data_IF_281594987685
#
_entry.id   IF_281594987685
#
_cell.length_a   1.000
_cell.length_b   1.000
_cell.length_c   1.000
_cell.angle_alpha   90.00
_cell.angle_beta   90.00
_cell.angle_gamma   90.00
#
_symmetry.space_group_name_H-M   'P 1'
#
loop_
_entity.id
_entity.type
_entity.pdbx_description
1 polymer ?
#
# COMPACT_ATOMS: atom_id res chain seq x y z
N UNK A 1 -15.77 -14.83 50.23
CA UNK A 1 -14.87 -14.17 49.49
C UNK A 1 -13.97 -14.80 48.50
N UNK A 2 -14.07 -16.22 47.48
CA UNK A 2 -13.80 -16.39 46.49
C UNK A 2 -14.44 -15.57 45.23
N UNK A 3 -15.73 -15.51 45.39
CA UNK A 3 -16.63 -15.30 44.29
C UNK A 3 -16.11 -13.74 43.77
N UNK A 4 -15.67 -13.03 44.69
CA UNK A 4 -15.99 -11.63 44.63
C UNK A 4 -14.26 -10.99 43.97
N UNK A 5 -13.16 -12.26 44.64
CA UNK A 5 -11.98 -12.33 43.66
C UNK A 5 -12.20 -12.63 42.63
N UNK A 6 -12.82 -13.52 42.12
CA UNK A 6 -13.05 -14.01 40.87
C UNK A 6 -13.67 -12.97 39.40
N UNK A 7 -14.63 -12.27 40.24
CA UNK A 7 -15.11 -11.10 39.31
C UNK A 7 -13.88 -10.15 38.81
N UNK A 8 -13.41 -9.63 40.12
CA UNK A 8 -12.54 -8.20 40.03
C UNK A 8 -11.79 -8.49 39.08
N UNK A 9 -11.32 -10.40 39.05
CA UNK A 9 -9.80 -10.75 38.17
C UNK A 9 -10.22 -10.44 36.93
N UNK A 10 -11.57 -11.05 36.68
CA UNK A 10 -12.19 -10.80 35.20
C UNK A 10 -12.77 -9.39 35.23
N UNK A 11 -12.69 -8.71 35.70
CA UNK A 11 -13.09 -7.42 35.20
C UNK A 11 -11.34 -6.44 34.98
N UNK A 12 -10.37 -6.81 36.10
CA UNK A 12 -8.77 -6.79 35.29
C UNK A 12 -9.00 -7.32 33.90
N UNK A 13 -9.37 -8.12 33.67
CA UNK A 13 -8.49 -9.32 32.69
C UNK A 13 -9.43 -8.37 31.26
N UNK A 14 -10.25 -8.11 31.67
CA UNK A 14 -11.26 -7.22 30.42
C UNK A 14 -11.14 -5.48 30.09
N UNK A 15 -10.39 -5.04 31.31
CA UNK A 15 -9.78 -3.80 30.67
C UNK A 15 -8.43 -4.32 30.46
N UNK A 16 -7.94 -4.51 30.65
CA UNK A 16 -6.22 -4.89 29.72
C UNK A 16 -6.90 -5.34 28.23
N UNK A 17 -7.61 -6.34 27.88
CA UNK A 17 -7.67 -6.58 26.05
C UNK A 17 -8.42 -5.92 25.43
N UNK A 18 -9.36 -4.67 26.26
CA UNK A 18 -9.56 -3.83 25.88
C UNK A 18 -8.32 -2.52 25.51
N UNK A 19 -7.60 -2.49 26.27
CA UNK A 19 -6.30 -1.33 26.18
C UNK A 19 -5.15 -1.88 25.26
N UNK A 20 -5.36 -3.22 24.91
CA UNK A 20 -4.64 -4.23 24.46
C UNK A 20 -5.14 -4.55 22.51
N UNK A 21 -6.52 -3.81 22.49
CA UNK A 21 -6.69 -3.63 21.15
C UNK A 21 -6.30 -2.27 20.40
N UNK A 22 -5.16 -2.53 19.64
CA UNK A 22 -4.66 -1.54 18.63
C UNK A 22 -6.21 -1.04 17.86
N UNK A 23 -6.32 0.40 17.67
CA UNK A 23 -6.99 1.20 17.29
C UNK A 23 -7.19 0.57 15.67
N UNK A 24 -8.21 0.11 15.08
CA UNK A 24 -8.72 -0.35 13.89
C UNK A 24 -7.80 0.37 12.62
N UNK A 25 -7.54 1.49 13.11
CA UNK A 25 -7.11 2.94 12.15
C UNK A 25 -5.78 2.88 12.28
N UNK A 26 -4.63 2.14 13.12
CA UNK A 26 -3.46 2.01 13.22
C UNK A 26 -2.33 1.51 12.09
N UNK A 27 -3.30 1.20 11.27
CA UNK A 27 -2.45 0.85 9.79
C UNK A 27 -2.32 1.97 9.04
N UNK A 28 -2.64 3.12 9.38
CA UNK A 28 -2.72 4.33 8.47
C UNK A 28 -1.01 5.30 7.98
N UNK A 29 -0.36 5.19 9.60
CA UNK A 29 0.99 4.85 9.49
C UNK A 29 1.95 4.03 9.99
N UNK A 30 2.12 3.25 9.21
CA UNK A 30 2.98 1.91 9.34
C UNK A 30 4.30 2.16 10.96
N UNK A 31 3.96 1.04 11.66
CA UNK A 31 5.07 0.81 12.99
C UNK A 31 6.09 1.12 12.24
N UNK A 32 6.96 2.10 12.30
CA UNK A 32 8.56 2.33 11.47
C UNK A 32 8.70 3.21 10.44
N UNK A 33 7.82 3.70 10.40
CA UNK A 33 7.84 4.95 9.10
C UNK A 33 8.85 5.75 9.60
N UNK A 34 9.84 6.45 9.37
CA UNK A 34 10.58 7.79 9.33
C UNK A 34 10.23 8.72 9.43
N UNK A 35 9.59 9.94 10.42
CA UNK A 35 9.17 11.00 9.99
C UNK A 35 9.72 11.49 8.91
N UNK A 36 9.58 12.18 7.54
CA UNK A 36 10.25 12.25 6.70
C UNK A 36 10.13 14.33 7.11
N UNK A 37 11.39 14.19 7.60
CA UNK A 37 11.66 15.70 7.36
C UNK A 37 12.35 15.83 5.89
N UNK A 38 12.56 16.92 5.56
CA UNK A 38 12.98 17.58 4.22
C UNK A 38 12.56 17.18 3.32
N UNK A 39 11.60 17.77 2.75
CA UNK A 39 11.07 17.36 0.97
C UNK A 39 12.82 17.95 0.32
N UNK A 40 12.87 16.33 -0.29
CA UNK A 40 13.99 16.37 -1.59
C UNK A 40 13.50 17.07 -3.19
N UNK A 41 14.14 17.90 -3.48
CA UNK A 41 13.79 18.41 -4.43
C UNK A 41 14.63 17.30 -5.50
N UNK A 42 13.15 16.64 -6.05
CA UNK A 42 13.60 15.36 -7.11
C UNK A 42 13.95 16.21 -8.45
N UNK A 43 15.35 16.38 -9.16
CA UNK A 43 15.73 16.50 -10.23
C UNK A 43 14.45 16.19 -10.98
N UNK A 44 13.90 16.54 -12.20
CA UNK A 44 13.06 16.33 -13.47
C UNK A 44 14.25 15.12 -14.11
N UNK A 45 15.39 15.14 -14.23
CA UNK A 45 16.48 14.18 -14.99
C UNK A 45 16.68 12.89 -13.92
N UNK A 46 15.91 12.75 -13.15
CA UNK A 46 15.84 11.44 -12.74
C UNK A 46 15.04 10.20 -12.86
N UNK A 47 15.32 9.80 -13.48
CA UNK A 47 14.36 8.86 -14.64
C UNK A 47 13.65 7.56 -13.33
N UNK A 48 12.46 7.84 -13.29
CA UNK A 48 11.92 7.76 -12.07
C UNK A 48 10.29 7.16 -13.11
N UNK A 49 9.62 5.99 -12.35
CA UNK A 49 8.68 5.43 -13.05
C UNK A 49 7.25 5.95 -12.55
N UNK A 50 6.60 6.06 -13.34
CA UNK A 50 5.28 6.88 -13.89
C UNK A 50 4.30 6.83 -12.27
N UNK A 51 4.24 5.65 -11.80
CA UNK A 51 3.77 5.40 -10.34
C UNK A 51 4.41 6.35 -9.11
N UNK A 52 5.92 6.77 -9.72
CA UNK A 52 6.59 7.46 -8.42
C UNK A 52 6.13 8.60 -8.87
N UNK A 53 5.79 9.49 -9.75
CA UNK A 53 5.21 10.38 -9.56
C UNK A 53 3.98 10.95 -8.83
N UNK A 54 4.52 11.92 -7.77
CA UNK A 54 3.69 11.93 -6.70
C UNK A 54 4.09 11.71 -5.00
N UNK A 55 4.62 10.51 -5.11
CA UNK A 55 5.16 9.50 -3.96
C UNK A 55 6.27 9.96 -3.91
N UNK A 56 7.13 10.83 -2.84
CA UNK A 56 8.09 11.27 -2.70
C UNK A 56 8.82 10.77 -2.06
N UNK A 57 7.80 9.52 -1.06
CA UNK A 57 8.51 8.94 -0.07
C UNK A 57 8.98 7.53 -0.98
N UNK A 58 8.20 6.78 -1.38
CA UNK A 58 8.27 6.01 -2.61
C UNK A 58 10.12 6.18 -3.62
N UNK A 59 9.90 7.75 -3.87
CA UNK A 59 11.52 8.05 -4.57
C UNK A 59 12.53 7.93 -3.98
N UNK A 60 12.44 8.58 -2.60
CA UNK A 60 13.74 8.70 -1.28
C UNK A 60 14.42 6.93 -1.49
N UNK A 61 13.18 5.70 -1.42
CA UNK A 61 13.68 4.54 -0.93
C UNK A 61 14.16 3.96 -2.61
N UNK A 62 14.04 4.13 -3.38
CA UNK A 62 14.53 3.96 -5.01
C UNK A 62 15.72 4.55 -4.86
N UNK A 63 16.02 5.69 -4.74
CA UNK A 63 17.11 6.22 -4.72
C UNK A 63 18.39 5.81 -3.71
N UNK A 64 17.75 5.82 -2.76
CA UNK A 64 18.32 5.16 -1.13
C UNK A 64 19.06 3.60 -1.37
N UNK A 65 18.31 2.99 -2.85
CA UNK A 65 18.59 1.45 -2.56
C UNK A 65 20.01 1.20 -2.85
N UNK A 66 20.66 0.22 -2.44
CA UNK A 66 22.26 -0.21 -2.53
C UNK A 66 22.81 -0.39 -3.62
N UNK A 67 23.65 -0.04 -4.18
CA UNK A 67 23.81 -0.34 -5.70
C UNK A 67 23.97 -2.10 -6.16
N UNK A 68 23.92 -2.49 -5.46
CA UNK A 68 24.10 -4.42 -5.41
C UNK A 68 22.68 -5.08 -5.57
N UNK A 69 21.70 -4.20 -5.44
CA UNK A 69 20.43 -4.54 -4.93
C UNK A 69 20.05 -4.18 -6.38
N UNK A 70 18.84 -5.26 -7.04
CA UNK A 70 18.45 -5.10 -8.48
C UNK A 70 17.18 -4.21 -8.17
N UNK A 71 17.24 -3.49 -8.70
CA UNK A 71 16.08 -2.30 -8.67
C UNK A 71 14.87 -3.13 -9.42
N UNK A 72 13.50 -2.48 -8.13
CA UNK A 72 11.94 -2.93 -8.37
C UNK A 72 11.61 -3.49 -9.99
N UNK A 73 10.99 -4.69 -10.36
CA UNK A 73 10.54 -4.88 -11.72
C UNK A 73 9.95 -3.63 -12.59
N UNK A 74 9.25 -2.70 -11.45
CA UNK A 74 8.07 -1.21 -12.23
C UNK A 74 9.58 -0.13 -12.54
N UNK A 75 11.37 -0.46 -12.29
CA UNK A 75 12.19 0.28 -12.56
C UNK A 75 12.59 -0.03 -13.77
N UNK A 76 12.81 -1.33 -13.92
CA UNK A 76 13.22 -1.94 -14.82
C UNK A 76 12.54 -2.43 -16.20
N UNK A 77 11.14 -2.00 -15.89
CA UNK A 77 10.33 -2.59 -17.30
C UNK A 77 9.44 -0.78 -17.02
N UNK A 78 9.81 0.07 -16.58
CA UNK A 78 9.33 1.49 -17.06
C UNK A 78 8.48 2.04 -18.39
N UNK A 79 9.88 1.85 -19.22
CA UNK A 79 8.89 1.91 -20.62
C UNK A 79 7.49 1.24 -20.81
N UNK A 80 8.04 -0.16 -20.87
CA UNK A 80 6.84 -0.83 -21.19
C UNK A 80 5.69 -0.57 -20.50
N UNK A 81 5.45 -0.13 -18.88
CA UNK A 81 4.57 0.83 -17.99
C UNK A 81 4.31 1.78 -18.75
N UNK A 82 5.06 2.88 -18.80
CA UNK A 82 4.60 3.70 -19.54
C UNK A 82 3.86 3.96 -20.69
N UNK A 83 4.42 2.75 -21.71
CA UNK A 83 3.51 2.27 -22.96
C UNK A 83 1.81 2.00 -22.81
N UNK A 84 1.91 0.91 -21.83
CA UNK A 84 0.69 0.32 -21.79
C UNK A 84 -0.29 1.59 -21.03
N UNK A 85 0.31 2.52 -20.09
CA UNK A 85 -0.44 4.08 -19.38
C UNK A 85 -0.53 4.52 -20.41
N UNK A 86 -0.10 5.16 -21.09
CA UNK A 86 -0.20 6.09 -22.58
C UNK A 86 -0.76 5.62 -23.60
N UNK A 87 -0.87 4.04 -23.59
CA UNK A 87 -1.50 2.93 -24.82
C UNK A 87 -2.50 2.17 -23.57
N UNK A 88 -3.72 2.01 -23.23
CA UNK A 88 -3.99 1.11 -22.44
C UNK A 88 -4.71 -0.12 -23.40
N UNK A 89 -4.33 -1.10 -23.60
CA UNK A 89 -5.17 -1.96 -24.94
C UNK A 89 -6.06 -2.73 -23.62
N UNK A 90 -7.13 -2.14 -24.53
CA UNK A 90 -8.28 -2.75 -23.80
C UNK A 90 -8.56 -4.11 -24.44
N UNK A 91 -9.17 -5.05 -23.28
CA UNK A 91 -9.40 -6.69 -24.22
C UNK A 91 -10.92 -6.18 -24.37
N UNK A 92 -10.76 -6.93 -25.75
CA UNK A 92 -12.52 -6.86 -26.30
C UNK A 92 -13.14 -7.04 -25.13
N UNK A 93 -14.38 -6.71 -24.59
CA UNK A 93 -15.29 -6.90 -23.78
C UNK A 93 -15.89 -8.80 -24.32
N UNK A 94 -15.60 -9.65 -23.75
CA UNK A 94 -16.17 -10.83 -24.43
C UNK A 94 -17.68 -10.84 -23.91
N UNK A 95 -18.37 -11.08 -25.24
CA UNK A 95 -19.77 -11.05 -25.32
C UNK A 95 -19.99 -12.55 -24.30
N UNK A 96 -21.42 -11.98 -23.79
CA UNK A 96 -21.51 -12.99 -22.08
C UNK A 96 -22.45 -13.84 -22.78
N UNK A 97 -22.11 -15.37 -22.67
CA UNK A 97 -22.85 -16.17 -23.16
C UNK A 97 -24.40 -16.42 -23.10
N UNK A 98 -24.79 -15.44 -21.85
CA UNK A 98 -25.86 -15.28 -21.23
C UNK A 98 -26.98 -14.31 -21.92
N UNK A 99 -26.17 -13.57 -22.91
CA UNK A 99 -27.26 -12.51 -23.82
C UNK A 99 -27.99 -13.26 -24.82
N UNK A 100 -29.33 -13.62 -24.46
CA UNK A 100 -29.91 -14.33 -26.02
C UNK A 100 -30.37 -13.04 -26.71
N UNK A 101 -29.89 -12.46 -27.86
CA UNK A 101 -30.68 -11.94 -28.80
C UNK A 101 -31.94 -11.78 -28.98
N UNK A 102 -32.98 -12.74 -28.88
CA UNK A 102 -34.14 -12.80 -29.14
C UNK A 102 -35.25 -12.00 -28.51
N UNK A 103 -34.73 -11.30 -27.48
CA UNK A 103 -36.00 -11.06 -26.38
C UNK A 103 -35.46 -10.03 -26.19
N UNK A 104 -35.33 -8.54 -26.92
CA UNK A 104 -35.26 -7.13 -26.68
C UNK A 104 -36.40 -6.51 -27.41
#
# INVERSE_FOLDING_TARGET
>A
MMPQIKVSIAFLLLCAIVQAQESFYAGRNGRGYPLIEKLVEISREQILPLKTRGDLTHVRRLLAMPPNTEPPFSVINREHYENLYNHPTTWPIRQSDFVDPVHG
#
